data_IF_003479861854
#
_entry.id   IF_003479861854
#
_cell.length_a   1.000
_cell.length_b   1.000
_cell.length_c   1.000
_cell.angle_alpha   90.00
_cell.angle_beta   90.00
_cell.angle_gamma   90.00
#
_symmetry.space_group_name_H-M   'P 1'
#
loop_
_entity.id
_entity.type
_entity.pdbx_description
1 polymer ?
#
# COMPACT_ATOMS: atom_id res chain seq x y z
N UNK A 1 -11.81 12.68 28.62
CA UNK A 1 -12.64 11.85 29.36
C UNK A 1 -13.79 12.46 28.67
N UNK A 2 -14.79 11.76 28.10
CA UNK A 2 -15.98 11.87 27.03
C UNK A 2 -16.85 12.46 27.93
N UNK A 3 -18.18 13.37 27.82
CA UNK A 3 -19.29 13.40 28.57
C UNK A 3 -20.36 12.83 28.06
N UNK A 4 -20.33 11.79 29.07
CA UNK A 4 -21.70 10.97 28.49
C UNK A 4 -23.44 12.17 28.37
N UNK A 5 -23.72 11.66 27.31
CA UNK A 5 -24.92 12.13 26.74
C UNK A 5 -26.15 11.35 27.39
N UNK A 6 -27.28 12.27 28.28
CA UNK A 6 -28.56 11.55 28.62
C UNK A 6 -29.57 12.12 28.03
N UNK A 7 -30.68 11.19 26.93
CA UNK A 7 -31.84 11.59 26.16
C UNK A 7 -33.04 10.33 27.06
N UNK A 8 -33.68 10.82 26.53
CA UNK A 8 -35.23 10.04 26.95
C UNK A 8 -35.87 9.34 25.42
N UNK A 9 -35.95 8.33 25.06
CA UNK A 9 -37.10 7.65 24.35
C UNK A 9 -37.72 6.41 24.55
N UNK A 10 -38.89 7.01 24.55
CA UNK A 10 -40.21 6.52 24.30
C UNK A 10 -40.94 5.87 26.23
N UNK A 11 -40.36 7.15 26.75
CA UNK A 11 -40.35 7.03 28.83
C UNK A 11 -39.29 6.68 29.26
N UNK A 12 -38.11 5.79 28.81
CA UNK A 12 -36.96 5.20 29.42
C UNK A 12 -35.66 6.56 28.81
N UNK A 13 -34.96 6.39 29.89
CA UNK A 13 -33.77 7.23 30.37
C UNK A 13 -32.06 6.57 29.40
N UNK A 14 -31.81 6.79 28.56
CA UNK A 14 -30.64 6.43 27.90
C UNK A 14 -29.53 7.23 28.14
N UNK A 15 -28.51 6.57 28.58
CA UNK A 15 -27.24 7.23 28.69
C UNK A 15 -26.34 6.57 27.96
N UNK A 16 -25.59 7.19 26.82
CA UNK A 16 -24.88 6.84 25.53
C UNK A 16 -23.30 7.69 25.61
N UNK A 17 -22.65 7.21 25.19
CA UNK A 17 -21.20 7.89 24.95
C UNK A 17 -21.53 8.41 23.82
N UNK A 18 -21.11 9.49 23.76
CA UNK A 18 -20.87 10.60 21.99
C UNK A 18 -19.95 9.22 21.29
N UNK A 19 -20.42 8.34 20.55
CA UNK A 19 -19.35 7.38 19.70
C UNK A 19 -18.72 8.92 18.74
N UNK A 20 -17.95 8.93 18.67
CA UNK A 20 -16.66 9.76 18.19
C UNK A 20 -16.52 9.05 17.06
N UNK A 21 -17.16 9.54 15.50
CA UNK A 21 -17.02 8.69 15.24
C UNK A 21 -15.49 8.39 13.89
N UNK A 22 -15.37 7.27 14.26
CA UNK A 22 -13.34 6.88 14.04
C UNK A 22 -13.86 6.92 12.25
N UNK A 23 -12.87 7.68 12.32
CA UNK A 23 -12.74 8.25 10.43
C UNK A 23 -12.22 6.34 9.96
N UNK A 24 -13.32 6.24 9.14
CA UNK A 24 -12.88 4.79 8.80
C UNK A 24 -11.72 5.10 7.87
N UNK A 25 -10.74 4.71 8.52
CA UNK A 25 -9.58 4.65 7.58
C UNK A 25 -9.12 4.24 6.34
N UNK A 26 -8.77 5.00 5.63
CA UNK A 26 -8.97 4.69 3.83
C UNK A 26 -8.63 3.65 3.48
N UNK A 27 -8.75 2.51 2.56
CA UNK A 27 -8.93 1.37 2.31
C UNK A 27 -7.25 0.89 1.95
N UNK A 28 -6.15 -0.02 2.44
CA UNK A 28 -5.25 0.21 2.47
C UNK A 28 -4.75 -0.15 0.95
N UNK A 29 -3.83 0.88 0.29
CA UNK A 29 -3.44 0.44 -0.83
C UNK A 29 -2.67 -0.79 -1.24
N UNK A 30 -3.29 -1.49 -1.15
CA UNK A 30 -2.47 -2.76 -1.45
C UNK A 30 -2.78 -3.55 -3.23
N UNK A 31 -1.69 -4.35 -3.45
CA UNK A 31 -1.84 -4.55 -5.04
C UNK A 31 -0.98 -5.82 -4.78
N UNK A 32 -1.41 -7.27 -5.47
CA UNK A 32 -0.43 -8.24 -5.57
C UNK A 32 0.85 -8.50 -6.40
N UNK A 33 1.82 -9.39 -5.45
CA UNK A 33 3.01 -8.93 -6.35
C UNK A 33 3.42 -9.04 -7.49
N UNK A 34 2.13 -9.96 -8.53
CA UNK A 34 1.95 -10.06 -9.60
C UNK A 34 2.21 -8.61 -10.62
N UNK A 35 1.07 -7.38 -10.10
CA UNK A 35 0.44 -6.80 -10.48
C UNK A 35 1.83 -5.19 -9.69
N UNK A 36 2.24 -5.23 -8.94
CA UNK A 36 3.45 -5.15 -8.86
C UNK A 36 4.86 -4.42 -9.84
N UNK A 37 4.98 -6.21 -10.04
CA UNK A 37 6.22 -6.23 -11.64
C UNK A 37 5.52 -5.90 -12.90
N UNK A 38 3.86 -5.62 -13.08
CA UNK A 38 3.67 -5.35 -14.25
C UNK A 38 3.59 -4.09 -14.65
N UNK A 39 3.33 -3.21 -12.69
CA UNK A 39 3.90 -1.94 -12.79
C UNK A 39 4.94 -0.81 -13.42
N UNK A 40 6.50 -2.19 -13.48
CA UNK A 40 6.98 -1.52 -14.53
C UNK A 40 7.13 -1.40 -15.44
N UNK A 41 6.59 -2.04 -16.58
CA UNK A 41 6.12 -1.63 -17.95
C UNK A 41 7.67 -2.78 -18.40
N UNK A 42 7.77 -1.98 -19.89
CA UNK A 42 9.01 -2.44 -20.46
C UNK A 42 10.44 -3.12 -19.67
N UNK A 43 10.35 -2.33 -18.47
CA UNK A 43 12.12 -2.61 -17.88
C UNK A 43 11.90 -3.75 -17.15
N UNK A 44 10.42 -4.12 -16.74
CA UNK A 44 10.65 -6.03 -15.69
C UNK A 44 11.29 -6.78 -15.93
N UNK A 45 11.39 -7.00 -17.31
CA UNK A 45 12.26 -8.04 -17.79
C UNK A 45 14.15 -7.57 -17.42
N UNK A 46 14.05 -6.83 -17.43
CA UNK A 46 15.58 -5.94 -17.54
C UNK A 46 15.72 -6.32 -16.02
N UNK A 47 14.85 -5.85 -14.84
CA UNK A 47 14.98 -5.57 -13.82
C UNK A 47 15.24 -7.20 -13.22
N UNK A 48 14.51 -8.18 -13.81
CA UNK A 48 14.11 -9.43 -12.90
C UNK A 48 15.51 -10.74 -13.49
N UNK A 49 15.90 -9.83 -14.60
CA UNK A 49 17.81 -10.53 -14.92
C UNK A 49 18.62 -9.82 -14.69
N UNK A 50 18.34 -9.06 -13.42
CA UNK A 50 19.46 -7.85 -13.15
C UNK A 50 20.12 -9.12 -12.17
N UNK A 51 21.42 -9.61 -12.16
CA UNK A 51 22.04 -10.12 -10.79
C UNK A 51 22.72 -9.42 -9.98
N UNK A 52 23.00 -8.26 -9.95
CA UNK A 52 22.79 -7.36 -8.86
C UNK A 52 22.84 -7.37 -7.67
N UNK A 53 23.35 -7.88 -6.94
CA UNK A 53 23.07 -8.33 -5.47
C UNK A 53 22.08 -7.41 -5.06
N UNK A 54 21.78 -5.95 -5.23
CA UNK A 54 20.91 -4.83 -4.67
C UNK A 54 19.74 -5.33 -5.69
N UNK A 55 19.32 -5.32 -6.74
CA UNK A 55 18.25 -5.64 -7.69
C UNK A 55 17.72 -7.17 -7.15
N UNK A 56 18.64 -8.11 -6.62
CA UNK A 56 18.02 -9.24 -6.40
C UNK A 56 17.63 -9.19 -5.14
N UNK A 57 18.14 -8.27 -4.09
CA UNK A 57 17.31 -8.71 -3.09
C UNK A 57 16.57 -7.41 -3.16
N UNK A 58 15.74 -6.89 -3.51
CA UNK A 58 14.74 -5.79 -3.81
C UNK A 58 13.34 -6.81 -4.45
N UNK A 59 13.66 -7.62 -5.70
CA UNK A 59 13.30 -8.37 -6.19
C UNK A 59 12.58 -9.64 -4.75
N UNK A 60 13.58 -9.98 -4.15
CA UNK A 60 13.54 -11.55 -3.65
C UNK A 60 12.24 -10.82 -2.53
N UNK A 61 12.92 -9.52 -1.76
CA UNK A 61 11.93 -8.76 -0.77
C UNK A 61 10.18 -8.70 -1.73
N UNK A 62 10.01 -8.30 -2.32
CA UNK A 62 9.32 -8.08 -2.70
C UNK A 62 8.35 -9.76 -3.00
N UNK A 63 9.07 -10.95 -3.77
CA UNK A 63 8.24 -11.90 -4.09
C UNK A 63 8.15 -12.63 -3.01
N UNK A 64 8.69 -12.29 -1.69
CA UNK A 64 8.36 -13.42 -0.68
C UNK A 64 6.64 -12.72 -0.46
N UNK A 65 6.37 -11.28 -0.78
CA UNK A 65 5.11 -10.59 0.67
C UNK A 65 3.73 -11.02 -0.26
N UNK A 66 2.74 -11.18 0.79
CA UNK A 66 1.23 -11.69 0.42
C UNK A 66 1.21 -10.34 -0.75
N UNK A 67 1.08 -9.07 -0.79
CA UNK A 67 0.93 -8.51 -1.20
C UNK A 67 2.03 -7.47 -1.05
N UNK A 68 1.85 -6.34 -1.79
CA UNK A 68 2.80 -4.84 -1.86
C UNK A 68 1.61 -3.93 -1.66
N UNK A 69 2.44 -2.95 -0.04
CA UNK A 69 1.61 -1.70 0.68
C UNK A 69 2.23 -0.77 0.02
N UNK A 70 1.27 -0.46 -0.64
CA UNK A 70 1.86 1.46 -1.38
C UNK A 70 2.31 2.36 -0.57
N UNK A 71 1.56 2.30 0.28
CA UNK A 71 1.99 3.16 1.20
C UNK A 71 2.75 3.07 2.47
N UNK A 72 3.83 1.93 2.35
CA UNK A 72 4.62 1.51 2.64
C UNK A 72 5.81 2.40 2.65
N UNK A 73 6.37 3.25 3.90
CA UNK A 73 7.25 4.08 3.44
C UNK A 73 9.02 3.69 2.62
N UNK A 74 9.22 2.34 3.34
CA UNK A 74 10.30 1.97 2.81
C UNK A 74 10.70 1.51 1.09
N UNK A 75 9.43 1.60 0.92
CA UNK A 75 8.71 0.86 -0.86
C UNK A 75 9.45 1.91 -1.59
N UNK A 76 9.56 3.15 -1.26
CA UNK A 76 10.42 4.09 -2.39
C UNK A 76 12.37 3.89 -2.24
N UNK A 77 12.37 3.50 -1.26
CA UNK A 77 13.83 3.32 -0.94
C UNK A 77 14.26 1.99 -2.37
N UNK A 78 13.29 1.40 -2.00
CA UNK A 78 13.50 -0.20 -2.71
C UNK A 78 13.28 0.57 -4.17
N UNK A 79 12.63 1.52 -4.50
CA UNK A 79 12.61 1.49 -6.23
C UNK A 79 13.92 2.18 -5.93
N UNK A 80 13.95 3.34 -5.37
CA UNK A 80 15.55 4.05 -5.75
C UNK A 80 16.59 3.18 -6.31
N UNK A 81 16.86 2.07 -5.44
CA UNK A 81 17.84 0.96 -5.71
C UNK A 81 17.96 0.38 -6.84
N UNK A 82 16.42 0.45 -7.75
CA UNK A 82 16.36 0.05 -9.27
C UNK A 82 16.70 0.80 -10.19
N UNK A 83 16.39 2.21 -10.15
CA UNK A 83 17.03 3.38 -10.66
C UNK A 83 18.26 3.70 -10.75
N UNK A 84 18.84 3.17 -9.52
CA UNK A 84 20.64 3.52 -8.82
C UNK A 84 21.18 2.17 -10.21
N UNK A 85 20.59 0.96 -10.41
CA UNK A 85 21.01 0.34 -11.25
C UNK A 85 21.23 0.63 -12.47
N UNK A 86 20.47 1.40 -12.58
CA UNK A 86 19.40 1.93 -14.40
C UNK A 86 18.88 1.69 -14.90
N UNK A 87 17.72 0.76 -14.05
CA UNK A 87 16.41 0.76 -14.99
C UNK A 87 15.81 2.00 -15.02
N UNK A 88 15.02 2.16 -16.22
CA UNK A 88 13.86 3.54 -16.28
C UNK A 88 12.86 2.97 -15.96
N UNK A 89 12.79 3.51 -14.85
CA UNK A 89 11.10 3.03 -13.95
C UNK A 89 10.95 4.52 -13.57
N UNK A 90 9.34 4.94 -13.20
CA UNK A 90 9.08 6.11 -13.08
C UNK A 90 8.52 5.50 -11.19
N UNK A 91 8.95 5.85 -10.44
CA UNK A 91 8.05 5.57 -8.53
C UNK A 91 7.21 6.21 -8.37
N UNK A 92 6.94 7.61 -8.96
CA UNK A 92 5.20 8.25 -8.84
C UNK A 92 4.56 7.11 -9.64
N UNK A 93 4.70 6.75 -10.78
CA UNK A 93 3.94 5.97 -11.73
C UNK A 93 3.43 4.45 -11.02
N UNK A 94 4.74 3.92 -10.31
CA UNK A 94 4.64 2.52 -9.36
C UNK A 94 3.87 2.99 -8.15
N UNK A 95 3.84 4.13 -7.52
CA UNK A 95 3.16 4.09 -6.24
C UNK A 95 1.64 5.07 -6.16
N UNK A 96 2.02 6.03 -6.73
CA UNK A 96 0.77 7.10 -6.59
C UNK A 96 -0.19 6.76 -7.75
N UNK A 97 -0.12 5.89 -8.66
CA UNK A 97 -1.02 5.66 -9.58
C UNK A 97 -2.50 4.94 -8.98
N UNK A 98 -3.70 4.87 -9.23
CA UNK A 98 -4.86 4.66 -8.90
C UNK A 98 -4.66 3.06 -8.58
N UNK A 99 -5.19 2.48 -7.65
CA UNK A 99 -5.24 1.01 -7.70
C UNK A 99 -6.20 0.45 -8.66
N UNK A 100 -5.97 -0.22 -9.72
CA UNK A 100 -7.22 -0.87 -10.37
C UNK A 100 -7.73 -2.34 -9.66
N UNK A 101 -8.87 -2.92 -10.08
CA UNK A 101 -9.29 -3.56 -9.69
C UNK A 101 -8.94 -5.21 -9.68
N UNK A 102 -8.32 -5.33 -10.69
CA UNK A 102 -7.38 -6.24 -10.93
C UNK A 102 -6.19 -6.65 -10.54
N UNK A 103 -5.61 -5.76 -9.95
CA UNK A 103 -3.94 -5.47 -9.57
C UNK A 103 -4.80 -5.89 -7.82
N UNK A 104 -6.19 -6.21 -7.04
CA UNK A 104 -6.07 -6.65 -5.83
C UNK A 104 -5.35 -7.58 -5.75
N UNK A 105 -4.70 -7.85 -4.73
CA UNK A 105 -4.82 -9.86 -3.97
C UNK A 105 -5.43 -10.48 -4.14
#
# INVERSE_FOLDING_TARGET
>A
MAEMIEFQLGGATVRAFPEIPVASAAPARRISVGAFYDRFGPAKWAILADESPQVRAVVRDASVRAFIDLDNPDLPAGLAILQAAGHDIDPSEIIDAPVRAEEHP
#
